data_IF_983617723223
#
_entry.id   IF_983617723223
#
_cell.length_a   1.000
_cell.length_b   1.000
_cell.length_c   1.000
_cell.angle_alpha   90.00
_cell.angle_beta   90.00
_cell.angle_gamma   90.00
#
_symmetry.space_group_name_H-M   'P 1'
#
loop_
_entity.id
_entity.type
_entity.pdbx_description
1 polymer ?
#
# COMPACT_ATOMS: atom_id res chain seq x y z
N UNK A 1 4.42 -6.93 2.86
CA UNK A 1 3.13 -7.24 2.48
C UNK A 1 2.53 -8.20 1.71
N UNK A 2 2.48 -9.76 1.91
CA UNK A 2 2.27 -10.29 0.73
C UNK A 2 0.33 -10.07 0.73
N UNK A 3 0.01 -10.77 -0.46
CA UNK A 3 -1.49 -10.72 -1.11
C UNK A 3 -2.34 -10.71 0.62
N UNK A 4 -2.61 -11.73 0.89
CA UNK A 4 -3.24 -12.17 1.57
C UNK A 4 -3.73 -11.41 3.20
N UNK A 5 -2.14 -10.86 3.64
CA UNK A 5 -2.46 -10.06 4.53
C UNK A 5 -2.48 -8.75 4.45
N UNK A 6 -2.60 -8.40 3.25
CA UNK A 6 -3.61 -6.86 2.39
C UNK A 6 -4.80 -7.16 2.66
N UNK A 7 -4.96 -8.30 2.10
CA UNK A 7 -6.69 -8.91 1.90
C UNK A 7 -7.35 -8.14 3.38
N UNK A 8 -6.47 -9.22 4.27
CA UNK A 8 -7.19 -9.17 5.58
C UNK A 8 -7.01 -7.56 6.99
N UNK A 9 -5.80 -6.67 6.34
CA UNK A 9 -5.74 -5.55 6.66
C UNK A 9 -7.05 -4.36 5.83
N UNK A 10 -7.44 -4.83 4.98
CA UNK A 10 -8.49 -3.88 4.10
C UNK A 10 -9.92 -4.48 4.54
N UNK A 11 -9.66 -5.69 5.15
CA UNK A 11 -11.14 -6.32 5.61
C UNK A 11 -11.20 -5.91 7.44
N UNK A 12 -10.23 -5.30 7.62
CA UNK A 12 -10.67 -4.71 9.42
C UNK A 12 -10.61 -3.58 9.42
N UNK A 13 -10.90 -2.84 8.12
CA UNK A 13 -10.84 -0.97 7.98
C UNK A 13 -12.72 -0.80 8.52
N UNK A 14 -12.75 0.56 8.84
CA UNK A 14 -14.12 1.13 9.63
C UNK A 14 -14.83 1.13 8.57
N UNK A 15 -14.64 1.66 7.33
CA UNK A 15 -15.35 1.79 6.07
C UNK A 15 -15.70 1.08 5.58
N UNK A 16 -15.22 -0.41 5.83
CA UNK A 16 -15.07 -1.54 4.62
C UNK A 16 -15.91 -2.46 5.12
N UNK A 17 -17.46 -2.89 3.99
CA UNK A 17 -18.33 -3.97 4.57
C UNK A 17 -17.65 -4.51 3.70
N UNK A 18 -17.36 -5.06 3.05
CA UNK A 18 -17.06 -6.20 1.45
C UNK A 18 -15.41 -5.95 0.82
N UNK A 19 -14.37 -7.09 0.71
CA UNK A 19 -13.20 -7.00 0.35
C UNK A 19 -13.54 -7.67 -1.01
N UNK A 20 -13.01 -7.16 -2.09
CA UNK A 20 -12.64 -8.00 -3.12
C UNK A 20 -11.80 -8.71 -3.58
N UNK A 21 -10.88 -9.57 -4.21
CA UNK A 21 -9.78 -9.81 -4.74
C UNK A 21 -9.69 -9.37 -6.06
N UNK A 22 -8.93 -8.11 -5.89
CA UNK A 22 -8.02 -7.79 -7.47
C UNK A 22 -7.37 -8.74 -8.05
N UNK A 23 -7.78 -8.96 -9.03
CA UNK A 23 -6.71 -9.64 -10.05
C UNK A 23 -6.41 -9.15 -11.18
N UNK A 24 -7.43 -8.36 -11.77
CA UNK A 24 -6.80 -7.57 -12.68
C UNK A 24 -6.99 -6.02 -12.82
N UNK A 25 -6.43 -5.32 -13.94
CA UNK A 25 -6.68 -3.65 -13.51
C UNK A 25 -7.88 -3.35 -14.69
N UNK A 26 -8.57 -4.33 -15.06
CA UNK A 26 -9.70 -3.90 -16.18
C UNK A 26 -10.87 -4.26 -15.24
N UNK A 27 -11.76 -3.32 -15.03
CA UNK A 27 -12.86 -3.59 -13.81
C UNK A 27 -14.35 -3.64 -14.69
N UNK A 28 -14.16 -3.60 -16.41
CA UNK A 28 -15.77 -4.09 -16.59
C UNK A 28 -16.44 -4.90 -16.24
N UNK A 29 -15.62 -6.18 -16.07
CA UNK A 29 -16.38 -7.05 -15.34
C UNK A 29 -17.28 -6.99 -13.82
N UNK A 30 -16.41 -6.73 -13.32
CA UNK A 30 -16.84 -6.35 -11.49
C UNK A 30 -17.47 -5.38 -11.36
N UNK A 31 -17.67 -4.06 -12.04
CA UNK A 31 -18.18 -3.53 -12.14
C UNK A 31 -19.93 -3.79 -13.00
N UNK A 32 -19.73 -4.22 -13.63
CA UNK A 32 -21.19 -4.69 -14.27
C UNK A 32 -21.58 -5.89 -13.36
N UNK A 33 -21.03 -6.78 -12.68
CA UNK A 33 -21.53 -7.76 -12.00
C UNK A 33 -21.96 -7.16 -10.45
N UNK A 34 -21.50 -6.24 -10.12
CA UNK A 34 -21.58 -5.65 -8.55
C UNK A 34 -22.75 -4.46 -8.94
N UNK A 35 -23.16 -4.21 -10.10
CA UNK A 35 -23.93 -2.92 -10.16
C UNK A 35 -22.93 -1.72 -9.36
N UNK A 36 -22.24 -1.44 -9.19
CA UNK A 36 -20.96 -0.37 -9.15
C UNK A 36 -21.71 1.05 -9.71
N UNK A 37 -22.27 1.95 -8.75
CA UNK A 37 -22.76 3.59 -9.02
C UNK A 37 -21.52 4.45 -9.00
N UNK A 38 -20.40 4.37 -8.47
CA UNK A 38 -19.07 5.08 -8.35
C UNK A 38 -18.35 4.23 -8.17
N UNK A 39 -16.88 4.46 -9.05
CA UNK A 39 -15.63 4.11 -8.59
C UNK A 39 -14.34 5.28 -8.66
N UNK A 40 -13.96 4.72 -7.31
CA UNK A 40 -13.07 6.19 -6.38
C UNK A 40 -11.87 5.53 -6.65
N UNK A 41 -10.65 6.05 -6.87
CA UNK A 41 -9.28 6.21 -7.46
C UNK A 41 -8.40 6.93 -7.19
N UNK A 42 -7.21 6.69 -6.50
CA UNK A 42 -5.86 8.47 -6.95
C UNK A 42 -5.94 8.72 -8.20
N UNK A 43 -6.01 10.16 -7.87
CA UNK A 43 -5.43 11.24 -9.26
C UNK A 43 -3.98 10.86 -9.83
N UNK A 44 -3.31 9.81 -9.86
CA UNK A 44 -2.25 9.60 -10.45
C UNK A 44 -3.05 8.66 -11.51
N UNK A 45 -4.25 8.36 -11.82
CA UNK A 45 -4.73 7.44 -12.67
C UNK A 45 -5.84 7.98 -13.49
N UNK A 46 -5.63 9.50 -13.39
CA UNK A 46 -6.43 10.41 -13.89
C UNK A 46 -6.77 10.10 -15.45
N UNK A 47 -8.07 10.11 -15.51
CA UNK A 47 -8.31 9.37 -17.43
C UNK A 47 -8.43 8.40 -17.66
N UNK A 48 -7.59 7.58 -17.23
CA UNK A 48 -7.31 6.34 -17.20
C UNK A 48 -8.60 5.32 -17.12
N UNK A 49 -9.36 5.68 -16.64
CA UNK A 49 -10.85 4.41 -15.79
C UNK A 49 -12.07 5.46 -17.02
N UNK A 50 -12.03 6.29 -16.96
CA UNK A 50 -13.24 7.25 -17.78
C UNK A 50 -14.16 6.15 -18.72
N UNK A 51 -14.05 4.91 -19.20
CA UNK A 51 -14.80 4.18 -19.86
C UNK A 51 -15.18 3.54 -19.18
N UNK A 52 -15.38 3.41 -18.00
CA UNK A 52 -16.44 3.13 -16.80
C UNK A 52 -17.35 4.16 -17.08
N UNK A 53 -17.67 5.23 -17.61
CA UNK A 53 -18.35 6.04 -17.20
C UNK A 53 -19.47 5.89 -18.30
N UNK A 54 -19.04 5.58 -19.50
CA UNK A 54 -19.63 5.06 -20.99
C UNK A 54 -20.58 3.89 -19.91
N UNK A 55 -20.41 2.97 -19.42
CA UNK A 55 -21.22 2.13 -18.56
C UNK A 55 -22.34 2.47 -17.28
N UNK A 56 -22.30 4.27 -16.95
CA UNK A 56 -23.01 4.90 -16.23
C UNK A 56 -22.56 4.69 -14.60
N UNK A 57 -21.14 4.36 -14.58
CA UNK A 57 -20.41 4.73 -13.57
C UNK A 57 -19.84 5.96 -12.97
N UNK A 58 -20.24 6.39 -11.90
CA UNK A 58 -19.47 7.78 -11.68
C UNK A 58 -18.20 7.74 -11.40
N UNK A 59 -16.94 8.25 -12.23
CA UNK A 59 -15.50 8.10 -11.76
C UNK A 59 -14.98 9.35 -11.14
N UNK A 60 -14.31 8.94 -9.84
CA UNK A 60 -13.40 9.89 -9.14
C UNK A 60 -12.11 9.75 -8.84
N UNK A 61 -11.29 10.98 -9.40
CA UNK A 61 -10.28 11.43 -8.94
C UNK A 61 -9.80 11.68 -7.81
N UNK A 62 -9.25 10.85 -6.36
CA UNK A 62 -9.05 11.82 -5.43
C UNK A 62 -7.29 12.16 -5.03
N UNK A 63 -7.28 13.30 -4.79
CA UNK A 63 -5.97 13.88 -4.09
C UNK A 63 -5.09 12.57 -2.97
N UNK A 64 -4.11 12.67 -3.07
CA UNK A 64 -3.74 11.74 -1.86
C UNK A 64 -3.21 12.88 -0.80
N UNK A 65 -3.53 12.27 0.72
CA UNK A 65 -3.42 13.15 1.40
C UNK A 65 -2.04 13.71 1.79
N UNK A 66 -1.59 14.59 2.13
CA UNK A 66 -0.55 14.94 2.94
C UNK A 66 -0.03 13.91 4.29
N UNK A 67 0.94 12.98 4.04
CA UNK A 67 1.09 12.53 5.45
C UNK A 67 2.31 11.12 5.24
N UNK A 68 1.78 10.60 4.94
CA UNK A 68 2.02 9.06 4.94
C UNK A 68 2.04 8.50 3.49
N UNK A 69 3.53 7.92 3.30
CA UNK A 69 3.74 6.57 1.99
C UNK A 69 4.06 5.42 2.89
N UNK A 70 4.15 4.43 1.75
CA UNK A 70 4.93 2.91 1.83
C UNK A 70 6.36 3.38 1.94
N UNK A 71 6.30 3.90 0.48
CA UNK A 71 7.99 4.31 0.96
C UNK A 71 8.69 5.16 1.67
N UNK A 72 8.08 6.31 2.29
CA UNK A 72 8.69 7.13 3.71
C UNK A 72 8.73 6.14 4.49
N UNK A 73 7.62 5.28 4.33
CA UNK A 73 7.72 4.45 5.79
C UNK A 73 8.83 3.12 6.33
N UNK A 74 8.84 2.55 4.96
CA UNK A 74 9.77 1.81 4.36
C UNK A 74 11.44 2.40 4.51
N UNK A 75 11.45 3.32 4.19
CA UNK A 75 13.21 4.28 4.45
C UNK A 75 13.29 4.36 5.70
N UNK A 76 12.08 5.35 6.58
CA UNK A 76 12.09 5.78 7.75
C UNK A 76 12.87 4.15 8.78
N UNK A 77 12.09 3.20 8.53
CA UNK A 77 12.48 1.53 9.52
C UNK A 77 13.98 1.38 9.02
N UNK A 78 14.52 1.19 7.88
CA UNK A 78 15.56 1.28 6.67
C UNK A 78 16.54 1.80 7.86
N UNK A 79 16.28 2.98 7.48
CA UNK A 79 17.52 3.97 8.63
C UNK A 79 17.70 4.28 9.64
N UNK A 80 16.15 3.91 10.56
CA UNK A 80 16.63 3.74 11.98
C UNK A 80 16.92 2.69 12.44
N UNK A 81 16.98 1.91 11.75
CA UNK A 81 17.25 0.27 11.76
C UNK A 81 19.35 -0.09 11.48
N UNK A 82 19.52 0.51 10.55
CA UNK A 82 20.99 0.84 10.09
C UNK A 82 21.90 1.39 10.80
N UNK A 83 21.10 2.58 11.40
CA UNK A 83 21.76 3.59 12.78
C UNK A 83 22.18 2.97 13.97
N UNK A 84 21.02 2.21 14.42
CA UNK A 84 20.72 1.30 15.33
C UNK A 84 22.44 0.25 15.10
N UNK A 85 22.09 -0.54 14.41
CA UNK A 85 23.27 -1.59 13.77
C UNK A 85 24.99 -0.66 13.99
N UNK A 86 25.17 0.43 13.87
CA UNK A 86 26.09 0.76 13.46
C UNK A 86 26.62 1.54 15.47
N UNK A 87 25.50 1.77 15.96
CA UNK A 87 25.80 2.13 17.50
C UNK A 87 26.43 0.60 17.90
N UNK A 88 25.74 -0.83 17.79
CA UNK A 88 25.48 -1.67 18.41
C UNK A 88 27.26 -2.24 17.83
N UNK A 89 27.44 -1.85 16.75
CA UNK A 89 28.73 -2.26 16.24
C UNK A 89 30.13 -1.67 16.77
N UNK A 90 30.45 -0.48 16.85
CA UNK A 90 30.64 0.75 17.88
C UNK A 90 30.81 0.53 19.58
N UNK A 91 29.92 -0.38 19.97
CA UNK A 91 30.38 -0.38 21.24
C UNK A 91 30.71 -2.41 21.53
N UNK A 92 31.07 -2.84 20.49
CA UNK A 92 31.18 -4.02 20.53
C UNK A 92 32.38 -4.26 20.86
N UNK A 93 33.11 -4.74 21.87
CA UNK A 93 35.06 -4.82 22.21
C UNK A 93 35.38 -4.99 21.25
N UNK A 94 36.46 -4.62 20.78
CA UNK A 94 37.31 -5.40 19.93
C UNK A 94 37.97 -7.11 20.72
N UNK A 95 37.79 -7.89 19.82
CA UNK A 95 37.99 -8.92 19.94
C UNK A 95 39.08 -9.78 21.16
N UNK A 96 38.90 -10.36 21.92
CA UNK A 96 39.84 -10.87 23.20
C UNK A 96 40.87 -11.53 22.35
N UNK A 97 42.04 -10.86 22.13
CA UNK A 97 42.79 -11.36 21.75
C UNK A 97 43.42 -12.67 23.00
N UNK A 98 43.35 -13.66 21.94
CA UNK A 98 43.29 -15.19 22.35
C UNK A 98 44.65 -15.57 22.37
N UNK A 99 44.88 -14.93 23.73
CA UNK A 99 46.88 -14.72 24.04
C UNK A 99 46.85 -16.67 24.30
N UNK A 100 48.14 -16.70 24.11
CA UNK A 100 48.46 -18.46 23.95
C UNK A 100 49.08 -18.43 24.66
#
# INVERSE_FOLDING_TARGET
IPFNERFEIIEALKATDIVIPQHTLDHTEIVRKLHIDAFVVGDDWNGKYDYLEEMGVKVFYFPYGNGVSSTSLKKTIHDTYEQHLKAVQQTKPETIKKDM
#
